data_IF_757179357899
#
_entry.id   IF_757179357899
#
_cell.length_a   1.000
_cell.length_b   1.000
_cell.length_c   1.000
_cell.angle_alpha   90.00
_cell.angle_beta   90.00
_cell.angle_gamma   90.00
#
_symmetry.space_group_name_H-M   'P 1'
#
loop_
_entity.id
_entity.type
_entity.pdbx_description
1 polymer ?
#
# COMPACT_ATOMS: atom_id res chain seq x y z
N UNK A 1 5.37 -1.80 2.83
CA UNK A 1 3.88 -1.68 3.83
C UNK A 1 4.51 -1.59 5.34
N UNK A 2 4.95 -2.68 5.65
CA UNK A 2 5.17 -2.74 6.82
C UNK A 2 6.05 -1.60 7.60
N UNK A 3 7.26 -1.45 6.75
CA UNK A 3 8.21 0.14 7.19
C UNK A 3 7.08 1.54 6.80
N UNK A 4 6.96 1.61 6.14
CA UNK A 4 6.06 2.36 6.07
C UNK A 4 4.82 2.75 7.22
N UNK A 5 3.94 1.66 7.87
CA UNK A 5 2.75 1.74 8.44
C UNK A 5 3.80 2.00 10.32
N UNK A 6 4.98 1.42 10.14
CA UNK A 6 5.62 1.53 11.53
C UNK A 6 6.02 2.98 11.52
N UNK A 7 7.05 3.48 10.52
CA UNK A 7 7.11 4.88 10.54
C UNK A 7 5.98 5.83 10.54
N UNK A 8 4.34 5.20 10.74
CA UNK A 8 3.49 6.22 10.59
C UNK A 8 3.22 7.01 9.43
N UNK A 9 3.17 6.56 8.42
CA UNK A 9 2.91 6.87 6.96
C UNK A 9 1.02 6.94 6.65
N UNK A 10 0.84 8.11 6.79
CA UNK A 10 -0.52 8.46 6.45
C UNK A 10 -1.34 7.40 5.47
N UNK A 11 -2.70 7.57 5.71
CA UNK A 11 -3.55 6.93 4.90
C UNK A 11 -3.63 7.80 3.57
N UNK A 12 -2.90 8.89 3.39
CA UNK A 12 -3.41 9.46 2.36
C UNK A 12 -1.85 9.38 1.36
N UNK A 13 -0.77 9.52 2.08
CA UNK A 13 0.81 8.77 1.72
C UNK A 13 0.84 7.64 1.22
N UNK A 14 -0.01 6.76 1.80
CA UNK A 14 0.46 5.36 1.18
C UNK A 14 -1.00 4.98 0.08
N UNK A 15 -2.00 5.94 -0.29
CA UNK A 15 -3.09 5.65 -1.24
C UNK A 15 -2.26 6.55 -2.04
N UNK A 16 -2.02 7.17 -2.57
CA UNK A 16 -0.92 7.76 -3.15
C UNK A 16 0.44 7.00 -3.68
N UNK A 17 0.89 6.32 -2.78
CA UNK A 17 1.41 5.24 -3.49
C UNK A 17 1.08 4.50 -4.14
N UNK A 18 0.13 3.78 -3.48
CA UNK A 18 -0.94 2.92 -4.44
C UNK A 18 -1.74 3.54 -5.73
N UNK A 19 -1.43 4.63 -5.82
CA UNK A 19 -1.84 5.60 -7.38
C UNK A 19 -0.59 5.38 -8.05
N UNK A 20 0.87 5.32 -7.94
CA UNK A 20 1.87 4.75 -8.16
C UNK A 20 1.81 3.17 -8.66
N UNK A 21 1.56 2.36 -8.22
CA UNK A 21 1.35 1.40 -8.16
C UNK A 21 0.57 0.82 -9.10
N UNK A 22 -0.62 1.45 -9.28
CA UNK A 22 -1.51 1.03 -10.43
C UNK A 22 -1.21 1.43 -11.58
N UNK A 23 -0.67 2.69 -11.68
CA UNK A 23 -0.16 2.86 -13.14
C UNK A 23 0.73 2.42 -13.68
N UNK A 24 1.95 1.66 -12.53
CA UNK A 24 3.16 0.68 -13.18
C UNK A 24 2.75 -0.65 -12.99
N UNK A 25 1.61 -1.00 -12.39
CA UNK A 25 1.87 -2.25 -12.07
C UNK A 25 0.30 -2.98 -12.45
N UNK A 26 -0.78 -2.36 -12.26
CA UNK A 26 -2.15 -2.29 -12.95
C UNK A 26 -2.47 -2.61 -11.30
N UNK A 27 -4.17 -3.27 -11.72
CA UNK A 27 -4.57 -3.66 -10.20
C UNK A 27 -3.69 -4.38 -9.89
N UNK A 28 -3.38 -5.90 -10.39
CA UNK A 28 -2.94 -7.26 -9.52
C UNK A 28 -1.89 -6.58 -8.67
N UNK A 29 -0.94 -5.40 -8.76
CA UNK A 29 0.12 -4.57 -7.83
C UNK A 29 -0.62 -3.98 -6.69
N UNK A 30 -2.32 -3.36 -7.03
CA UNK A 30 -2.71 -2.65 -5.98
C UNK A 30 -3.12 -4.01 -4.99
N UNK A 31 -3.33 -5.11 -5.34
CA UNK A 31 -4.40 -6.35 -4.66
C UNK A 31 -3.30 -6.77 -3.95
N UNK A 32 -2.02 -6.67 -4.15
CA UNK A 32 -1.04 -7.41 -3.26
C UNK A 32 -0.57 -6.44 -2.10
N UNK A 33 -0.33 -4.87 -2.60
CA UNK A 33 -0.32 -4.26 -1.71
C UNK A 33 -1.37 -4.21 -0.31
N UNK A 34 -2.37 -4.11 -0.78
CA UNK A 34 -3.68 -4.46 -0.22
C UNK A 34 -3.72 -5.46 0.88
N UNK A 35 -3.75 -6.90 0.14
CA UNK A 35 -3.36 -7.57 0.92
C UNK A 35 -2.17 -7.79 1.75
N UNK A 36 -0.61 -7.28 1.57
CA UNK A 36 -0.06 -6.82 2.44
C UNK A 36 -0.51 -6.39 3.55
N UNK A 37 -1.06 -4.65 3.47
CA UNK A 37 -1.90 -3.98 4.77
C UNK A 37 -2.32 -4.80 5.35
N UNK A 38 -3.70 -5.88 4.82
CA UNK A 38 -4.54 -6.52 5.71
C UNK A 38 -4.03 -6.85 6.65
N UNK A 39 -2.51 -7.90 6.42
CA UNK A 39 -2.05 -9.01 6.98
C UNK A 39 -1.19 -8.04 8.24
N UNK A 40 -0.87 -7.10 8.02
CA UNK A 40 0.02 -5.93 9.00
C UNK A 40 -0.81 -5.28 9.98
N UNK A 41 -2.24 -5.28 9.88
CA UNK A 41 -3.35 -4.24 10.52
C UNK A 41 -4.29 -5.48 11.26
N UNK A 42 -3.83 -6.92 10.99
CA UNK A 42 -4.57 -8.24 11.85
C UNK A 42 -3.27 -8.20 12.55
#
# INVERSE_FOLDING_TARGET
>A
MKSAIHNGATKEEILDTLGVVYVTSGAPGVNVCKNAIKKLLK
#
